data_IF_500655881800
#
_entry.id   IF_500655881800
#
_cell.length_a   1.000
_cell.length_b   1.000
_cell.length_c   1.000
_cell.angle_alpha   90.00
_cell.angle_beta   90.00
_cell.angle_gamma   90.00
#
_symmetry.space_group_name_H-M   'P 1'
#
loop_
_entity.id
_entity.type
_entity.pdbx_description
1 polymer ?
#
# COMPACT_ATOMS: atom_id res chain seq x y z
N UNK A 1 18.73 -4.64 -27.27
CA UNK A 1 19.93 -4.98 -27.12
C UNK A 1 20.20 -5.56 -28.54
N UNK A 2 21.66 -5.79 -28.54
CA UNK A 2 22.56 -6.00 -29.82
C UNK A 2 21.92 -7.62 -30.23
N UNK A 3 21.58 -8.51 -29.39
CA UNK A 3 20.79 -9.87 -29.39
C UNK A 3 19.69 -9.85 -30.40
N UNK A 4 19.09 -8.29 -30.45
CA UNK A 4 17.34 -8.41 -30.88
C UNK A 4 17.97 -7.66 -32.03
N UNK A 5 18.83 -6.91 -32.41
CA UNK A 5 19.31 -6.43 -33.90
C UNK A 5 19.66 -7.78 -34.68
N UNK A 6 20.46 -8.27 -34.36
CA UNK A 6 21.09 -9.50 -35.02
C UNK A 6 19.75 -10.51 -35.43
N UNK A 7 18.29 -10.82 -35.10
CA UNK A 7 17.72 -10.91 -35.10
C UNK A 7 16.74 -10.61 -36.60
N UNK A 8 16.31 -9.13 -35.99
CA UNK A 8 15.96 -8.35 -37.17
C UNK A 8 16.67 -7.12 -36.69
N UNK A 9 17.82 -6.74 -37.87
CA UNK A 9 17.98 -5.57 -38.31
C UNK A 9 17.59 -4.13 -38.50
N UNK A 10 16.07 -4.46 -38.56
CA UNK A 10 14.64 -2.97 -38.33
C UNK A 10 14.20 -3.36 -37.32
N UNK A 11 14.63 -3.75 -36.43
CA UNK A 11 13.85 -3.88 -34.89
C UNK A 11 13.99 -2.37 -33.95
N UNK A 12 14.52 -1.60 -34.28
CA UNK A 12 15.07 -0.13 -34.00
C UNK A 12 13.79 0.89 -34.95
N UNK A 13 13.71 0.24 -35.93
CA UNK A 13 12.71 1.41 -37.02
C UNK A 13 11.55 1.01 -36.35
N UNK A 14 11.12 -0.40 -36.75
CA UNK A 14 9.80 -0.85 -36.18
C UNK A 14 9.29 -0.70 -34.99
N UNK A 15 10.18 -0.55 -33.66
CA UNK A 15 10.10 -0.07 -32.28
C UNK A 15 9.40 1.59 -32.51
N UNK A 16 10.04 2.49 -33.28
CA UNK A 16 10.41 3.98 -33.13
C UNK A 16 8.66 4.14 -33.90
N UNK A 17 8.29 3.11 -35.31
CA UNK A 17 6.91 3.36 -36.17
C UNK A 17 5.89 3.02 -35.13
N UNK A 18 6.01 1.95 -33.76
CA UNK A 18 4.90 1.63 -33.45
C UNK A 18 4.95 2.65 -32.30
N UNK A 19 6.05 3.25 -31.47
CA UNK A 19 5.88 4.64 -30.58
C UNK A 19 4.79 5.47 -31.56
N UNK A 20 5.57 5.94 -32.67
CA UNK A 20 4.69 7.12 -33.55
C UNK A 20 5.05 7.12 -35.06
N UNK A 21 4.31 6.99 -35.90
CA UNK A 21 2.64 7.15 -35.43
C UNK A 21 2.07 6.13 -34.39
N UNK A 22 2.18 5.14 -34.54
CA UNK A 22 1.67 3.63 -33.87
C UNK A 22 0.77 3.92 -32.74
N UNK A 23 1.38 4.62 -31.73
CA UNK A 23 0.61 5.00 -30.43
C UNK A 23 0.50 6.24 -29.71
N UNK A 24 1.51 6.83 -30.40
CA UNK A 24 1.56 8.16 -29.91
C UNK A 24 1.35 9.23 -30.99
N UNK A 25 1.11 10.31 -30.85
CA UNK A 25 0.45 11.46 -31.69
C UNK A 25 1.13 13.03 -31.43
N UNK A 26 0.47 14.10 -31.17
CA UNK A 26 0.54 15.35 -31.11
C UNK A 26 1.07 15.35 -29.32
N UNK A 27 1.82 16.50 -28.98
CA UNK A 27 1.94 16.41 -27.50
C UNK A 27 0.63 16.97 -27.05
N UNK A 28 0.58 16.43 -25.63
CA UNK A 28 -0.55 17.01 -24.82
C UNK A 28 -0.02 18.25 -23.73
N UNK A 29 0.03 19.54 -24.39
CA UNK A 29 0.55 20.55 -23.89
C UNK A 29 -0.20 20.86 -22.04
N UNK A 30 -0.97 20.89 -22.14
CA UNK A 30 -1.93 20.53 -20.65
C UNK A 30 -1.06 19.83 -19.90
N UNK A 31 -1.01 18.58 -20.22
CA UNK A 31 -0.02 17.39 -19.17
C UNK A 31 1.30 18.14 -19.02
N UNK A 32 1.77 18.51 -20.48
CA UNK A 32 3.69 19.20 -20.11
C UNK A 32 3.63 20.09 -18.94
N UNK A 33 2.55 20.95 -19.26
CA UNK A 33 2.50 22.14 -18.53
C UNK A 33 2.11 21.69 -17.13
N UNK A 34 1.32 20.84 -16.54
CA UNK A 34 1.18 20.23 -15.33
C UNK A 34 2.66 19.43 -14.85
N UNK A 35 3.53 18.48 -15.80
CA UNK A 35 4.83 18.34 -15.73
C UNK A 35 5.29 19.17 -15.01
N UNK A 36 5.53 20.35 -15.76
CA UNK A 36 6.66 21.52 -15.25
C UNK A 36 6.28 22.01 -14.00
N UNK A 37 4.53 22.30 -13.82
CA UNK A 37 4.39 22.65 -12.21
C UNK A 37 4.62 21.73 -11.13
N UNK A 38 4.81 20.54 -11.67
CA UNK A 38 4.35 19.53 -10.61
C UNK A 38 6.79 19.66 -10.47
N UNK A 39 7.14 19.56 -11.16
CA UNK A 39 8.56 19.48 -10.60
C UNK A 39 9.20 20.99 -10.42
N UNK A 40 8.85 22.02 -10.73
CA UNK A 40 8.42 23.18 -9.78
C UNK A 40 8.62 22.93 -8.61
N UNK A 41 7.56 22.78 -8.08
CA UNK A 41 7.31 21.92 -6.69
C UNK A 41 8.09 21.71 -5.90
N UNK A 42 8.19 20.04 -6.51
CA UNK A 42 9.50 18.91 -5.91
C UNK A 42 10.53 19.77 -6.03
N UNK A 43 10.77 20.41 -6.12
CA UNK A 43 12.34 21.56 -6.63
C UNK A 43 12.27 22.48 -5.28
N UNK A 44 11.67 22.24 -4.61
CA UNK A 44 11.52 23.28 -3.32
C UNK A 44 11.85 22.84 -1.81
N UNK A 45 12.25 23.50 -1.07
CA UNK A 45 12.45 22.95 0.60
C UNK A 45 11.26 22.19 1.32
N UNK A 46 9.97 23.21 0.58
CA UNK A 46 8.92 22.72 1.44
C UNK A 46 8.81 21.21 0.69
N UNK A 47 9.25 20.64 -0.36
CA UNK A 47 8.76 19.59 -0.68
C UNK A 47 9.79 18.49 -0.09
N UNK A 48 11.09 19.34 -0.48
CA UNK A 48 11.87 18.13 0.46
C UNK A 48 11.38 17.96 1.89
N UNK A 49 11.35 18.70 2.83
CA UNK A 49 10.63 18.53 4.37
C UNK A 49 9.04 18.08 4.12
N UNK A 50 8.31 17.68 3.53
CA UNK A 50 7.41 16.96 3.01
C UNK A 50 7.64 15.64 2.82
N UNK A 51 8.85 15.26 1.92
CA UNK A 51 9.81 13.62 1.87
C UNK A 51 10.05 13.31 2.73
N UNK A 52 10.88 14.19 3.57
CA UNK A 52 11.64 13.40 4.47
C UNK A 52 10.96 12.83 5.72
N UNK A 53 9.40 14.01 5.82
CA UNK A 53 8.41 13.64 6.70
C UNK A 53 7.52 12.38 6.36
N UNK A 54 7.42 12.23 5.18
CA UNK A 54 7.05 10.66 4.77
C UNK A 54 7.40 9.53 4.90
N UNK A 55 8.94 9.76 4.90
CA UNK A 55 10.59 8.34 5.28
C UNK A 55 9.69 8.61 6.77
N UNK A 56 10.08 9.39 7.66
CA UNK A 56 10.23 9.46 9.23
C UNK A 56 8.82 8.84 9.30
N UNK A 57 7.62 9.12 8.86
CA UNK A 57 6.24 8.74 9.49
C UNK A 57 6.34 6.67 8.81
N UNK A 58 6.82 6.70 7.63
CA UNK A 58 6.81 4.80 7.11
C UNK A 58 8.07 4.76 8.53
N UNK A 59 9.31 4.88 8.31
CA UNK A 59 10.17 4.34 9.82
C UNK A 59 9.31 3.98 11.15
N UNK A 60 7.99 4.71 11.52
CA UNK A 60 7.51 5.23 13.30
C UNK A 60 6.51 3.98 12.96
N UNK A 61 5.83 3.51 11.66
CA UNK A 61 4.90 2.75 11.56
C UNK A 61 5.90 1.21 11.54
N UNK A 62 7.12 0.87 10.85
CA UNK A 62 7.71 0.22 11.02
C UNK A 62 8.07 -0.09 12.35
N UNK A 63 8.55 0.56 12.78
CA UNK A 63 9.14 0.43 14.19
C UNK A 63 8.05 -0.23 15.08
N UNK A 64 6.72 0.16 15.25
CA UNK A 64 5.54 -0.17 16.37
C UNK A 64 5.35 -2.13 15.83
N UNK A 65 5.45 -1.91 14.07
CA UNK A 65 4.95 -3.31 13.50
C UNK A 65 5.88 -4.43 13.65
N UNK A 66 6.99 -3.73 13.33
CA UNK A 66 8.31 -4.86 13.93
C UNK A 66 8.41 -5.18 15.34
N UNK A 67 8.30 -4.40 16.62
CA UNK A 67 7.74 -4.68 17.91
C UNK A 67 6.97 -5.59 18.18
N UNK A 68 5.77 -5.37 17.60
CA UNK A 68 4.62 -6.61 17.40
C UNK A 68 5.14 -7.77 16.88
N UNK A 69 6.00 -7.80 16.40
CA UNK A 69 6.33 -9.14 15.54
C UNK A 69 6.65 -9.49 13.80
N UNK A 70 5.64 -8.55 13.39
CA UNK A 70 5.56 -8.27 12.00
C UNK A 70 7.01 -8.67 11.34
N UNK A 71 6.89 -9.71 10.02
CA UNK A 71 7.75 -9.23 9.43
C UNK A 71 8.20 -8.09 8.37
N UNK A 72 8.70 -7.58 8.47
CA UNK A 72 8.94 -6.30 7.69
C UNK A 72 10.06 -6.71 5.89
N UNK A 73 9.18 -6.86 5.35
CA UNK A 73 10.25 -7.50 3.87
C UNK A 73 11.44 -6.25 4.04
N UNK A 74 12.73 -6.50 4.07
CA UNK A 74 14.13 -5.66 3.36
C UNK A 74 14.11 -4.76 5.14
N UNK A 75 13.46 -5.87 6.40
CA UNK A 75 13.52 -5.60 7.70
C UNK A 75 13.24 -4.16 7.97
N UNK A 76 12.33 -3.31 7.27
CA UNK A 76 12.11 -2.26 7.24
C UNK A 76 11.70 -1.34 6.41
N UNK A 77 11.77 0.15 5.96
CA UNK A 77 11.97 0.90 4.98
C UNK A 77 13.14 2.30 5.10
N UNK A 78 13.31 2.57 3.49
CA UNK A 78 14.38 3.83 3.48
C UNK A 78 13.04 4.73 2.92
N UNK A 79 12.29 4.47 2.19
CA UNK A 79 11.44 5.25 1.77
C UNK A 79 9.57 5.21 1.95
N UNK A 80 9.02 5.55 1.17
CA UNK A 80 7.11 5.98 2.02
C UNK A 80 6.80 4.83 2.32
N UNK A 81 7.06 3.49 1.49
CA UNK A 81 6.09 1.85 0.91
C UNK A 81 6.70 1.08 2.52
N UNK A 82 5.74 0.56 3.19
CA UNK A 82 6.15 -0.58 4.02
C UNK A 82 5.43 -1.92 3.43
N UNK A 83 5.77 -3.14 3.40
CA UNK A 83 5.68 -4.52 3.06
C UNK A 83 5.73 -5.16 4.29
N UNK A 84 4.80 -5.96 4.53
CA UNK A 84 4.64 -6.96 5.60
C UNK A 84 4.56 -8.87 5.21
N UNK A 85 5.05 -9.25 5.66
CA UNK A 85 4.91 -10.70 5.26
C UNK A 85 3.94 -10.94 6.94
N UNK A 86 2.56 -11.30 6.09
CA UNK A 86 1.38 -11.71 7.03
C UNK A 86 1.72 -13.44 7.73
N UNK A 87 2.52 -14.42 6.67
CA UNK A 87 2.42 -15.93 6.82
C UNK A 87 2.72 -16.33 8.50
N UNK A 88 3.29 -15.45 9.48
CA UNK A 88 3.73 -15.46 10.76
C UNK A 88 2.31 -15.35 11.70
N UNK A 89 0.96 -14.45 10.70
CA UNK A 89 0.39 -13.61 11.51
C UNK A 89 -1.36 -14.88 11.41
N UNK A 90 -0.72 -15.62 11.12
CA UNK A 90 -1.97 -16.64 10.47
C UNK A 90 -3.43 -15.94 9.25
N UNK A 91 -3.39 -15.41 8.54
CA UNK A 91 -3.92 -15.14 7.90
C UNK A 91 -3.43 -14.49 6.51
N UNK A 92 -4.07 -14.72 5.36
CA UNK A 92 -3.41 -13.73 3.96
C UNK A 92 -3.89 -12.27 4.17
N UNK A 93 -3.38 -11.92 3.19
CA UNK A 93 -2.93 -10.46 2.50
C UNK A 93 -4.62 -9.64 2.36
N UNK A 94 -5.43 -10.88 2.01
CA UNK A 94 -6.84 -10.61 1.31
C UNK A 94 -7.99 -9.93 2.27
N UNK A 95 -8.00 -11.26 3.26
CA UNK A 95 -8.51 -10.87 5.26
C UNK A 95 -8.19 -10.04 5.05
N UNK A 96 -6.73 -9.81 5.43
CA UNK A 96 -6.29 -8.67 6.50
C UNK A 96 -6.88 -7.29 6.03
N UNK A 97 -6.62 -7.21 4.11
CA UNK A 97 -6.96 -5.72 3.93
C UNK A 97 -8.16 -5.36 3.60
N UNK A 98 -8.98 -6.77 3.62
CA UNK A 98 -11.22 -6.30 3.71
C UNK A 98 -11.25 -5.76 5.00
N UNK A 99 -10.36 -6.63 6.14
CA UNK A 99 -10.65 -6.16 7.53
C UNK A 99 -10.22 -4.94 8.30
N UNK A 100 -8.79 -4.16 7.37
CA UNK A 100 -8.76 -3.39 7.56
C UNK A 100 -9.10 -2.14 7.00
N UNK A 101 -10.61 -2.19 5.98
CA UNK A 101 -11.15 -1.35 5.02
C UNK A 101 -12.27 -1.19 5.66
N UNK A 102 -12.85 -2.00 6.31
CA UNK A 102 -13.70 -1.90 6.82
C UNK A 102 -13.70 -1.23 8.31
N UNK A 103 -12.34 -1.07 8.75
CA UNK A 103 -11.97 -0.21 9.94
C UNK A 103 -11.31 0.92 9.89
N UNK A 104 -11.82 1.04 8.57
CA UNK A 104 -11.08 2.84 8.29
C UNK A 104 -9.93 2.94 7.84
N UNK A 105 -8.90 1.97 7.32
CA UNK A 105 -7.96 1.65 7.23
C UNK A 105 -7.41 1.09 5.57
N UNK A 106 -6.93 1.37 4.80
CA UNK A 106 -6.93 1.14 3.31
C UNK A 106 -5.25 0.55 3.43
N UNK A 107 -5.24 -0.32 2.98
CA UNK A 107 -4.29 -1.54 2.70
C UNK A 107 -4.13 -1.88 1.10
N UNK A 108 -3.09 -2.27 0.41
CA UNK A 108 -2.82 -3.27 -0.73
C UNK A 108 -2.21 -4.46 -0.16
N UNK A 109 -3.00 -5.58 -0.30
CA UNK A 109 -2.91 -7.24 -0.76
C UNK A 109 -1.51 -6.99 -1.32
N UNK A 110 -0.84 -7.53 -1.38
CA UNK A 110 0.85 -7.96 -2.01
C UNK A 110 1.31 -9.21 -1.57
N UNK A 111 1.95 -9.35 -3.14
CA UNK A 111 2.59 -10.82 -3.05
C UNK A 111 3.42 -10.49 -2.35
N UNK A 112 4.88 -11.72 -1.26
CA UNK A 112 5.91 -11.68 -0.72
C UNK A 112 6.99 -12.22 -1.65
N UNK A 113 7.87 -11.65 -1.45
CA UNK A 113 9.07 -12.78 -1.96
C UNK A 113 9.15 -13.86 -1.65
N UNK A 114 9.30 -14.77 -2.88
CA UNK A 114 9.18 -16.73 -2.57
C UNK A 114 7.38 -16.91 -2.21
N UNK A 115 6.57 -15.81 -2.44
CA UNK A 115 5.67 -16.01 -2.78
C UNK A 115 4.55 -17.78 -3.04
N UNK A 116 3.99 -18.34 -1.90
CA UNK A 116 3.76 -19.70 -2.61
C UNK A 116 2.17 -19.74 -2.68
N UNK A 117 1.70 -18.61 -2.43
CA UNK A 117 0.01 -18.40 -3.05
C UNK A 117 -0.18 -18.02 -4.03
N UNK A 118 -1.51 -18.36 -4.34
CA UNK A 118 -1.87 -16.99 -5.45
C UNK A 118 -2.11 -15.95 -5.50
N UNK A 119 -1.22 -14.79 -6.50
CA UNK A 119 -1.36 -13.54 -6.30
C UNK A 119 -2.69 -13.07 -6.43
N UNK A 120 -4.02 -13.60 -6.01
CA UNK A 120 -4.96 -13.28 -5.55
C UNK A 120 -5.33 -13.31 -4.20
N UNK A 121 -4.79 -14.23 -3.44
CA UNK A 121 -4.80 -14.32 -1.84
C UNK A 121 -3.57 -14.88 -1.09
N UNK A 122 -2.23 -13.62 -1.60
CA UNK A 122 -1.22 -13.74 -1.33
C UNK A 122 -0.89 -13.17 0.52
N UNK A 123 0.45 -13.30 0.63
CA UNK A 123 0.50 -13.68 1.97
C UNK A 123 0.40 -12.06 2.63
N UNK A 124 0.88 -11.15 2.22
CA UNK A 124 1.25 -9.49 1.74
C UNK A 124 0.62 -8.70 2.02
N UNK A 125 0.91 -7.36 2.56
CA UNK A 125 0.50 -6.11 2.85
C UNK A 125 1.33 -5.37 2.26
N UNK A 126 0.73 -3.96 1.39
CA UNK A 126 1.44 -2.98 1.23
C UNK A 126 1.20 -1.60 1.77
N UNK A 127 1.38 -1.26 2.50
CA UNK A 127 1.19 0.37 3.12
C UNK A 127 2.24 1.35 2.62
N UNK A 128 1.51 2.61 2.96
CA UNK A 128 2.06 3.57 2.14
C UNK A 128 1.70 5.07 3.11
N UNK A 129 3.02 6.29 3.20
CA UNK A 129 2.64 7.21 4.49
C UNK A 129 2.18 8.34 3.46
N UNK A 130 2.52 8.89 2.53
CA UNK A 130 1.97 9.74 1.19
C UNK A 130 0.92 10.86 1.82
N UNK A 131 -0.36 10.21 1.59
CA UNK A 131 -1.61 10.14 1.74
C UNK A 131 -1.66 11.35 3.36
N UNK A 132 -1.12 10.59 4.09
CA UNK A 132 -1.37 10.27 5.75
C UNK A 132 -0.79 11.64 6.01
N UNK A 133 0.81 11.52 5.40
CA UNK A 133 1.62 13.02 5.78
C UNK A 133 0.94 14.63 4.98
N UNK A 134 0.68 14.23 3.41
CA UNK A 134 -0.27 15.13 2.47
C UNK A 134 -1.71 15.88 3.76
N UNK A 135 -1.95 15.29 4.54
CA UNK A 135 -2.82 15.63 5.71
C UNK A 135 -2.27 15.80 7.18
N UNK A 136 -0.87 16.29 6.97
CA UNK A 136 -0.35 16.89 8.33
C UNK A 136 -0.13 15.49 9.68
N UNK A 137 -0.45 14.29 9.12
CA UNK A 137 0.07 13.13 10.05
C UNK A 137 1.58 13.36 10.39
N UNK A 138 2.04 12.86 11.51
CA UNK A 138 3.47 12.53 11.84
C UNK A 138 3.44 11.36 12.72
N UNK A 139 4.82 10.61 12.94
CA UNK A 139 5.29 10.06 13.87
C UNK A 139 3.72 9.15 14.67
N UNK A 140 3.70 10.39 15.79
CA UNK A 140 2.61 9.68 16.62
C UNK A 140 1.41 9.18 16.40
N UNK A 141 0.75 10.08 15.07
CA UNK A 141 -0.36 9.13 14.34
C UNK A 141 0.17 7.68 13.58
N UNK A 142 1.31 7.77 13.35
CA UNK A 142 1.61 6.21 12.88
C UNK A 142 1.79 5.53 13.65
N UNK A 143 2.52 5.68 15.23
CA UNK A 143 2.17 4.70 16.04
C UNK A 143 0.68 4.20 16.54
N UNK A 144 -0.29 5.31 16.30
CA UNK A 144 -1.78 4.83 16.78
C UNK A 144 -2.22 3.93 15.89
N UNK A 145 -1.87 3.74 14.13
CA UNK A 145 -2.27 3.38 13.06
C UNK A 145 -1.75 2.28 13.38
N UNK A 146 -0.41 1.48 13.44
CA UNK A 146 0.18 1.03 13.73
C UNK A 146 -0.54 -0.50 14.71
N UNK A 147 -1.14 0.70 15.85
CA UNK A 147 -1.88 0.15 17.15
C UNK A 147 -2.86 -0.60 16.46
N UNK A 148 -3.43 0.14 15.51
CA UNK A 148 -5.20 -0.50 15.33
C UNK A 148 -5.17 -1.32 13.45
N UNK A 149 -3.56 -1.78 13.03
CA UNK A 149 -3.41 -2.15 12.53
C UNK A 149 -3.68 -3.94 13.30
N UNK A 150 -2.70 -3.58 13.98
CA UNK A 150 -2.11 -4.89 14.87
C UNK A 150 -3.22 -5.22 15.57
N UNK A 151 -4.76 -4.34 15.87
CA UNK A 151 -5.72 -4.65 16.19
C UNK A 151 -6.54 -5.77 15.46
N UNK A 152 -7.10 -5.41 14.55
CA UNK A 152 -7.95 -5.69 13.53
C UNK A 152 -6.79 -6.71 13.11
N UNK A 153 -5.44 -6.89 12.82
CA UNK A 153 -5.17 -8.34 12.37
C UNK A 153 -5.07 -9.91 13.13
N UNK A 154 -4.84 -8.99 14.18
CA UNK A 154 -5.48 -9.54 15.56
C UNK A 154 -6.36 -10.29 15.79
N UNK A 155 -7.39 -9.89 15.70
CA UNK A 155 -8.82 -9.69 15.91
C UNK A 155 -8.93 -10.45 14.73
N UNK A 156 -9.17 -10.40 13.68
CA UNK A 156 -9.24 -11.17 12.29
C UNK A 156 -8.89 -12.55 12.71
N UNK A 157 -7.70 -12.59 12.34
CA UNK A 157 -7.02 -14.04 12.56
C UNK A 157 -7.41 -15.56 13.47
N UNK A 158 -7.60 -14.55 14.92
CA UNK A 158 -8.59 -15.16 16.37
C UNK A 158 -10.25 -15.85 15.14
N UNK A 159 -10.68 -14.84 14.21
CA UNK A 159 -11.85 -15.21 13.94
C UNK A 159 -11.86 -16.23 12.83
N UNK A 160 -10.87 -16.30 12.17
CA UNK A 160 -10.75 -17.30 10.85
C UNK A 160 -9.54 -18.83 11.31
N UNK A 161 -9.71 -18.98 12.59
CA UNK A 161 -8.27 -19.61 12.87
C UNK A 161 -9.15 -21.13 12.66
N UNK A 162 -8.39 -21.78 11.62
CA UNK A 162 -8.83 -23.11 10.92
C UNK A 162 -10.09 -22.98 10.67
N UNK A 163 -10.25 -21.80 9.74
CA UNK A 163 -11.29 -21.99 8.87
C UNK A 163 -10.62 -21.62 6.96
N UNK A 164 -10.35 -23.03 6.48
CA UNK A 164 -10.42 -23.26 5.15
C UNK A 164 -11.40 -22.04 4.17
N UNK A 165 -10.31 -21.09 4.09
CA UNK A 165 -10.95 -19.89 3.52
C UNK A 165 -11.27 -20.45 1.88
N UNK A 166 -12.29 -20.87 1.40
CA UNK A 166 -12.67 -21.05 0.38
C UNK A 166 -13.45 -19.85 -0.35
N UNK A 167 -13.60 -19.80 -1.53
CA UNK A 167 -14.36 -18.78 -2.23
C UNK A 167 -16.11 -18.65 -1.58
N UNK A 168 -16.59 -19.87 -1.01
CA UNK A 168 -17.51 -19.46 -0.19
C UNK A 168 -17.52 -18.86 1.35
N UNK A 169 -16.62 -19.08 1.68
CA UNK A 169 -16.36 -18.61 3.30
C UNK A 169 -15.24 -17.00 3.52
N UNK A 170 -14.91 -16.73 1.89
CA UNK A 170 -14.48 -15.49 1.73
C UNK A 170 -15.70 -14.40 1.57
N UNK A 171 -16.55 -14.74 0.52
CA UNK A 171 -18.16 -13.95 0.34
C UNK A 171 -18.59 -13.49 1.80
N UNK A 172 -19.12 -14.83 2.43
CA UNK A 172 -20.03 -15.14 4.35
C UNK A 172 -18.07 -14.43 5.03
N UNK A 173 -17.50 -14.24 5.32
CA UNK A 173 -16.69 -13.55 5.59
C UNK A 173 -16.72 -11.93 5.46
N UNK A 174 -17.00 -11.74 4.06
CA UNK A 174 -17.27 -9.97 3.88
C UNK A 174 -18.40 -9.84 4.70
N UNK A 175 -19.25 -10.27 4.29
CA UNK A 175 -20.67 -9.79 4.95
C UNK A 175 -21.25 -9.84 6.41
N UNK A 176 -19.52 -10.56 7.13
CA UNK A 176 -19.84 -10.64 8.31
C UNK A 176 -18.70 -9.39 8.91
N UNK A 177 -18.03 -9.59 8.14
CA UNK A 177 -16.78 -8.35 8.82
C UNK A 177 -17.49 -6.86 8.50
N UNK A 178 -18.25 -6.20 8.04
CA UNK A 178 -18.63 -5.20 7.01
C UNK A 178 -20.07 -4.86 8.89
N UNK A 179 -20.22 -5.71 9.71
CA UNK A 179 -21.17 -5.15 10.64
C UNK A 179 -20.71 -5.79 11.79
N UNK A 180 -19.01 -6.19 12.01
CA UNK A 180 -18.53 -7.05 13.03
C UNK A 180 -18.30 -5.27 14.03
N UNK A 181 -18.74 -5.41 14.98
CA UNK A 181 -18.98 -4.16 16.12
C UNK A 181 -17.54 -4.23 16.42
N UNK A 182 -16.41 -4.54 16.52
CA UNK A 182 -14.87 -4.42 16.62
C UNK A 182 -14.72 -3.34 15.29
N UNK A 183 -14.53 -4.01 14.61
CA UNK A 183 -13.88 -3.72 13.38
C UNK A 183 -14.68 -1.88 13.32
N UNK A 184 -15.86 -1.76 13.16
CA UNK A 184 -16.61 -0.67 12.95
C UNK A 184 -16.08 0.82 14.27
N UNK A 185 -15.98 -0.13 15.75
CA UNK A 185 -15.40 0.59 16.87
C UNK A 185 -14.44 1.50 16.30
N UNK A 186 -13.04 0.54 16.05
CA UNK A 186 -11.94 0.84 15.22
C UNK A 186 -12.40 2.15 14.44
N UNK A 187 -13.30 1.78 13.11
CA UNK A 187 -13.42 2.42 11.84
C UNK A 187 -13.77 3.94 12.65
N UNK A 188 -14.87 4.18 13.84
CA UNK A 188 -15.18 5.62 14.40
C UNK A 188 -13.75 6.02 15.03
N UNK A 189 -13.03 5.49 15.56
CA UNK A 189 -11.75 6.15 16.44
C UNK A 189 -10.84 6.30 15.40
N UNK A 190 -10.20 5.80 13.87
CA UNK A 190 -9.96 5.96 12.84
C UNK A 190 -10.93 7.28 12.44
N UNK A 191 -11.69 7.51 11.92
CA UNK A 191 -12.42 8.94 11.13
C UNK A 191 -12.51 10.01 12.45
N UNK A 192 -12.21 9.95 13.87
CA UNK A 192 -12.50 10.67 14.43
C UNK A 192 -10.86 11.33 15.34
N UNK A 193 -9.84 10.35 14.73
CA UNK A 193 -8.50 11.28 14.35
C UNK A 193 -8.24 11.93 12.92
N UNK A 194 -9.15 11.37 12.07
CA UNK A 194 -8.88 11.72 10.52
C UNK A 194 -9.53 13.23 10.64
N UNK A 195 -10.69 13.25 11.43
CA UNK A 195 -11.38 15.02 11.34
C UNK A 195 -10.30 15.88 11.80
N UNK A 196 -9.74 15.72 12.80
CA UNK A 196 -8.25 16.36 13.16
C UNK A 196 -7.15 16.74 12.01
N UNK A 197 -7.30 16.38 11.29
CA UNK A 197 -6.18 16.14 9.79
C UNK A 197 -7.25 16.37 8.49
N UNK A 198 -7.72 17.15 8.43
CA UNK A 198 -8.67 17.75 6.90
C UNK A 198 -7.48 18.11 6.06
N UNK A 199 -8.17 18.38 5.11
CA UNK A 199 -7.21 19.42 4.06
C UNK A 199 -7.52 20.72 4.22
#
# INVERSE_FOLDING_TARGET
TQKGLDKDPELAKKIDSAVFPGVQGGPHMETIAGIAIALEEASTKAFARYSTQIVKNAKALCQVLSAKGYVLIGDGTENHMIWIDLSNKGLDGWAAAWALEYAGIIANRQTVPNEKKSPYYPSGLRLGTPAVTTRGMKEPQMRQIAKWIDEVITYTAAKIKNVDMTQEKRKEFKQEMIKDKKLLEIGRAVRAMCHNFSY
#
